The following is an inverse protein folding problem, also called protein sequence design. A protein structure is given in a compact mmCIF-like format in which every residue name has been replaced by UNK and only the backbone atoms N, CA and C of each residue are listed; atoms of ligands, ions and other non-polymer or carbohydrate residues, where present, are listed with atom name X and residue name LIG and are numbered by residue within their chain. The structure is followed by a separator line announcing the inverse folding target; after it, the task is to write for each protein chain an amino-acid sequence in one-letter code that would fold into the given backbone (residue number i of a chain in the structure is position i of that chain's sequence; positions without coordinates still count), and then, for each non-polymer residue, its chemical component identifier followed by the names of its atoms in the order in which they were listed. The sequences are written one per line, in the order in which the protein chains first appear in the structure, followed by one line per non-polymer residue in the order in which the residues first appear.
data_IF_549925528991
#
_entry.id   IF_549925528991
#
_cell.length_a   1.000
_cell.length_b   1.000
_cell.length_c   1.000
_cell.angle_alpha   90.00
_cell.angle_beta   90.00
_cell.angle_gamma   90.00
#
_symmetry.space_group_name_H-M   'P 1'
#
loop_
_entity.id
_entity.type
_entity.pdbx_description
1 polymer ?
#
# COMPACT_ATOMS: atom_id res chain seq x y z
N UNK A 1 -13.93 -31.63 9.62
CA UNK A 1 -14.09 -30.59 8.04
C UNK A 1 -14.66 -29.14 8.21
N UNK A 2 -14.99 -28.94 9.17
CA UNK A 2 -14.96 -27.32 9.57
C UNK A 2 -13.46 -26.23 9.94
N UNK A 3 -12.52 -27.14 10.11
CA UNK A 3 -11.58 -26.03 10.41
C UNK A 3 -10.71 -25.65 9.19
N UNK A 4 -11.10 -26.43 8.06
CA UNK A 4 -10.27 -26.32 6.61
C UNK A 4 -10.32 -24.83 5.82
N UNK A 5 -11.85 -24.44 6.12
CA UNK A 5 -11.78 -23.28 5.59
C UNK A 5 -11.55 -21.84 6.24
N UNK A 6 -11.65 -21.90 7.43
CA UNK A 6 -10.72 -20.97 7.89
C UNK A 6 -9.62 -20.69 7.85
N UNK A 7 -8.96 -21.78 8.03
CA UNK A 7 -7.48 -22.39 7.70
C UNK A 7 -6.83 -21.63 6.45
N UNK A 8 -7.79 -22.29 5.03
CA UNK A 8 -7.68 -21.30 4.22
C UNK A 8 -7.80 -20.05 3.65
N UNK A 9 -9.08 -19.71 4.08
CA UNK A 9 -9.40 -18.35 4.70
C UNK A 9 -8.22 -17.03 5.30
N UNK A 10 -7.59 -17.69 6.09
CA UNK A 10 -6.74 -17.10 7.40
C UNK A 10 -5.20 -17.38 6.19
N UNK A 11 -5.01 -18.07 5.47
CA UNK A 11 -4.02 -18.12 4.91
C UNK A 11 -3.64 -17.33 3.79
N UNK A 12 -4.88 -17.37 2.96
CA UNK A 12 -5.02 -16.09 1.67
C UNK A 12 -4.87 -14.81 2.43
N UNK A 13 -5.64 -14.62 3.34
CA UNK A 13 -5.36 -12.87 4.11
C UNK A 13 -4.28 -12.96 4.37
N UNK A 14 -3.42 -13.97 5.18
CA UNK A 14 -2.22 -13.80 5.48
C UNK A 14 -0.97 -13.77 3.74
N UNK A 15 -1.50 -14.20 3.14
CA UNK A 15 -0.36 -13.94 1.70
C UNK A 15 -0.56 -12.61 1.67
N UNK A 16 -1.57 -12.22 1.26
CA UNK A 16 -1.50 -10.86 0.60
C UNK A 16 -0.97 -9.97 1.78
N UNK A 17 -1.35 -10.01 3.35
CA UNK A 17 -0.25 -9.42 4.21
C UNK A 17 1.26 -9.65 3.97
N UNK A 18 1.90 -10.18 3.79
CA UNK A 18 3.20 -10.18 3.91
C UNK A 18 3.42 -9.54 2.08
N UNK A 19 2.62 -9.92 1.33
CA UNK A 19 2.65 -9.04 -0.43
C UNK A 19 2.55 -7.55 0.06
N UNK A 20 1.63 -7.21 1.01
CA UNK A 20 1.68 -5.72 1.76
C UNK A 20 2.76 -5.42 2.52
N UNK A 21 3.14 -6.31 2.99
CA UNK A 21 4.23 -6.01 4.34
C UNK A 21 5.90 -5.38 3.80
N UNK A 22 6.31 -6.28 2.91
CA UNK A 22 6.61 -6.32 2.05
C UNK A 22 6.93 -5.59 0.88
N UNK A 23 5.80 -4.66 -0.08
CA UNK A 23 5.92 -3.56 -0.40
C UNK A 23 5.66 -2.36 -0.04
N UNK A 24 5.03 -2.40 1.29
CA UNK A 24 5.33 -1.11 1.65
C UNK A 24 6.44 -1.22 2.33
N UNK A 25 7.10 -2.02 3.33
CA UNK A 25 8.13 -1.53 3.97
C UNK A 25 9.58 -1.71 2.77
N UNK A 26 9.61 -2.38 2.10
CA UNK A 26 10.94 -2.44 1.19
C UNK A 26 10.64 -1.78 -0.47
N UNK A 27 9.90 -1.84 -0.63
CA UNK A 27 9.33 -0.78 -2.28
C UNK A 27 9.21 0.73 -2.12
N UNK A 28 8.55 1.02 -0.88
CA UNK A 28 7.80 2.28 -0.60
C UNK A 28 8.78 3.08 0.42
N UNK A 29 8.73 2.42 1.45
CA UNK A 29 9.69 3.28 3.13
C UNK A 29 11.20 3.26 2.80
N UNK A 30 11.76 1.69 2.73
CA UNK A 30 13.21 1.55 3.02
C UNK A 30 13.61 1.99 1.32
N UNK A 31 12.57 1.60 -0.30
CA UNK A 31 13.21 1.60 -1.40
C UNK A 31 14.06 1.24 -1.72
N UNK A 32 14.61 -0.26 -1.01
CA UNK A 32 15.37 -1.09 -1.23
C UNK A 32 15.84 -1.85 -2.39
N UNK A 33 14.31 -2.28 -2.98
CA UNK A 33 14.58 -2.79 -4.67
C UNK A 33 12.97 -2.48 -4.71
N UNK A 34 12.17 -2.28 -6.14
CA UNK A 34 11.27 -2.39 -6.30
C UNK A 34 10.75 -3.74 -7.18
N UNK A 35 9.31 -4.40 -7.39
CA UNK A 35 9.27 -5.44 -8.01
C UNK A 35 9.92 -5.71 -9.36
N UNK A 36 10.13 -5.38 -10.41
CA UNK A 36 10.99 -5.34 -11.41
C UNK A 36 12.38 -4.74 -11.29
N UNK A 37 13.28 -4.52 -10.59
CA UNK A 37 14.64 -3.29 -10.28
C UNK A 37 15.51 -4.07 -11.19
N UNK A 38 15.38 -5.53 -11.63
CA UNK A 38 16.68 -6.43 -11.91
C UNK A 38 16.23 -6.86 -13.43
N UNK A 39 14.97 -6.48 -14.02
CA UNK A 39 14.44 -6.96 -15.15
C UNK A 39 14.82 -5.63 -15.81
N UNK A 40 15.50 -6.53 -17.11
CA UNK A 40 16.44 -5.37 -18.04
C UNK A 40 15.09 -4.60 -19.13
N UNK A 41 15.66 -3.26 -18.92
CA UNK A 41 14.55 -2.07 -19.72
C UNK A 41 13.76 -2.01 -19.10
N UNK A 42 13.62 -1.85 -17.69
CA UNK A 42 12.75 -1.82 -16.63
C UNK A 42 13.55 -0.63 -15.42
N UNK A 43 14.49 0.45 -16.04
CA UNK A 43 15.06 0.68 -15.17
C UNK A 43 14.56 2.21 -14.38
N UNK A 44 13.50 2.46 -15.26
CA UNK A 44 13.04 3.94 -14.98
C UNK A 44 12.04 3.97 -13.76
N UNK A 45 11.94 4.81 -12.85
CA UNK A 45 11.94 5.13 -11.50
C UNK A 45 10.11 4.80 -11.50
N UNK A 46 9.53 5.58 -12.71
CA UNK A 46 7.99 5.71 -12.49
C UNK A 46 7.26 4.41 -13.06
N UNK A 47 8.14 3.73 -14.09
CA UNK A 47 7.67 2.43 -14.55
C UNK A 47 7.60 1.60 -13.32
N UNK A 48 9.22 1.48 -12.03
CA UNK A 48 8.96 0.16 -10.93
C UNK A 48 7.42 0.83 -10.09
N UNK A 49 7.26 2.02 -9.68
CA UNK A 49 6.14 2.40 -8.80
C UNK A 49 5.37 2.51 -9.37
N UNK A 50 4.74 1.92 -11.28
CA UNK A 50 3.48 1.33 -11.60
C UNK A 50 3.12 0.32 -11.27
N UNK A 51 4.80 -0.39 -11.56
CA UNK A 51 4.37 -2.31 -11.32
C UNK A 51 4.37 -2.31 -9.74
N UNK A 52 5.01 -1.50 -8.73
CA UNK A 52 4.72 -2.33 -7.31
C UNK A 52 3.19 -1.45 -7.19
N UNK A 53 2.89 -0.41 -7.75
CA UNK A 53 1.20 0.07 -7.95
C UNK A 53 0.40 -1.36 -7.97
N UNK A 54 0.66 -2.45 -9.13
CA UNK A 54 0.18 -3.35 -9.99
C UNK A 54 -0.16 -4.39 -8.90
N UNK A 55 1.13 -4.95 -8.54
CA UNK A 55 1.31 -5.86 -7.48
C UNK A 55 0.77 -5.60 -6.15
N UNK A 56 0.47 -4.17 -5.63
CA UNK A 56 -0.46 -4.15 -4.74
C UNK A 56 -2.00 -4.21 -4.84
N UNK A 57 -2.50 -3.69 -6.17
CA UNK A 57 -3.71 -4.14 -7.00
C UNK A 57 -3.80 -5.42 -6.40
N UNK A 58 -2.84 -6.46 -6.72
CA UNK A 58 -3.26 -7.71 -6.78
C UNK A 58 -3.30 -8.28 -5.20
N UNK A 59 -2.06 -7.91 -4.59
CA UNK A 59 -2.90 -8.12 -3.17
C UNK A 59 -3.89 -7.59 -2.64
N UNK A 60 -4.64 -6.70 -2.93
CA UNK A 60 -5.73 -6.33 -2.53
C UNK A 60 -6.74 -7.22 -2.95
N UNK A 61 -6.95 -7.68 -4.23
CA UNK A 61 -7.42 -8.44 -4.75
C UNK A 61 -7.21 -10.00 -4.18
N UNK A 62 -6.76 -10.34 -3.52
CA UNK A 62 -6.28 -11.73 -2.85
C UNK A 62 -6.52 -11.51 -1.14
N UNK A 63 -6.37 -10.04 -0.90
CA UNK A 63 -6.85 -9.88 0.58
C UNK A 63 -8.48 -9.77 0.39
N UNK A 64 -8.69 -9.40 -0.86
CA UNK A 64 -10.27 -8.94 -0.63
C UNK A 64 -11.33 -10.83 -0.62
N UNK A 65 -10.39 -11.21 -1.41
CA UNK A 65 -10.57 -13.30 -1.33
C UNK A 65 -10.35 -13.67 0.07
N UNK A 66 -9.48 -13.47 0.60
CA UNK A 66 -9.40 -13.91 2.21
C UNK A 66 -10.14 -13.49 3.45
N UNK A 67 -11.01 -12.12 2.69
CA UNK A 67 -11.85 -11.54 3.71
C UNK A 67 -13.14 -12.58 3.46
N UNK A 68 -13.54 -12.56 2.07
CA UNK A 68 -14.88 -13.00 1.53
C UNK A 68 -14.42 -14.12 2.06
N UNK A 69 -13.69 -15.06 1.64
CA UNK A 69 -13.77 -16.62 2.26
C UNK A 69 -13.77 -16.68 3.71
N UNK A 70 -12.92 -15.52 4.71
CA UNK A 70 -13.12 -15.35 6.14
C UNK A 70 -14.82 -15.00 6.35
N UNK A 71 -15.15 -14.23 5.89
CA UNK A 71 -17.15 -14.31 6.02
C UNK A 71 -18.03 -15.46 5.70
N UNK A 72 -17.54 -16.07 4.64
CA UNK A 72 -18.35 -17.23 4.26
C UNK A 72 -18.15 -18.50 5.45
N UNK A 73 -16.69 -18.35 6.13
CA UNK A 73 -16.50 -19.28 6.91
C UNK A 73 -17.17 -18.70 8.15
N UNK A 74 -17.42 -18.01 8.63
CA UNK A 74 -18.28 -17.58 9.73
C UNK A 74 -19.31 -17.74 10.00
N UNK A 75 -19.75 -16.91 8.87
CA UNK A 75 -21.65 -17.45 8.17
C UNK A 75 -22.03 -19.15 8.07
N UNK A 76 -20.99 -19.95 8.17
CA UNK A 76 -21.31 -21.38 8.18
C UNK A 76 -20.93 -21.95 9.82
N UNK A 77 -19.71 -21.40 10.01
CA UNK A 77 -19.23 -21.91 11.41
C UNK A 77 -18.92 -21.07 12.37
N UNK A 78 -19.78 -19.88 13.50
CA UNK A 78 -18.91 -18.94 13.94
C UNK A 78 -18.59 -19.36 14.87
N UNK A 79 -18.07 -20.34 15.56
CA UNK A 79 -16.87 -20.91 16.54
C UNK A 79 -15.93 -21.60 15.79
N UNK A 80 -14.63 -20.85 15.87
CA UNK A 80 -13.46 -21.13 15.58
C UNK A 80 -12.78 -20.66 16.28
N UNK A 81 -11.38 -21.46 16.85
CA UNK A 81 -10.56 -21.06 17.83
C UNK A 81 -9.78 -20.35 16.55
N UNK A 82 -9.30 -18.92 17.17
CA UNK A 82 -8.64 -17.68 17.37
C UNK A 82 -7.03 -18.34 17.01
N UNK A 83 -6.70 -18.55 17.49
CA UNK A 83 -5.64 -19.62 17.44
C UNK A 83 -5.04 -20.13 15.93
N UNK A 84 -6.34 -20.74 15.38
CA UNK A 84 -6.24 -21.73 14.07
C UNK A 84 -5.93 -20.23 12.43
N UNK A 85 -6.94 -19.13 13.22
CA UNK A 85 -7.12 -18.48 12.24
C UNK A 85 -5.80 -17.38 12.02
N UNK A 86 -5.32 -16.97 13.31
CA UNK A 86 -4.13 -16.29 13.59
C UNK A 86 -2.93 -17.46 13.06
N UNK A 87 -2.90 -18.50 13.43
CA UNK A 87 -1.60 -19.48 12.90
C UNK A 87 -1.99 -19.74 11.43
N UNK A 88 -3.00 -19.33 10.79
CA UNK A 88 -3.11 -19.63 9.17
C UNK A 88 -2.96 -18.46 8.82
N UNK A 89 -2.87 -16.91 8.99
CA UNK A 89 -2.62 -16.12 8.75
C UNK A 89 -1.26 -15.75 8.89
N UNK A 90 -0.13 -16.53 9.85
CA UNK A 90 1.27 -16.67 9.99
C UNK A 90 1.73 -17.73 8.77
N UNK A 91 1.05 -18.34 8.89
CA UNK A 91 1.74 -19.48 7.51
C UNK A 91 1.47 -18.59 6.17
N UNK A 92 0.28 -18.10 5.75
CA UNK A 92 0.03 -17.50 4.73
C UNK A 92 1.27 -16.06 4.41
N UNK A 93 1.57 -15.41 5.36
CA UNK A 93 2.27 -14.53 5.48
C UNK A 93 3.76 -14.72 5.38
N UNK A 94 4.72 -16.04 6.34
CA UNK A 94 5.77 -16.68 5.82
C UNK A 94 5.64 -17.64 4.25
N UNK A 95 4.49 -17.84 4.14
CA UNK A 95 4.44 -18.66 2.51
C UNK A 95 4.56 -17.46 1.48
N UNK A 96 4.11 -16.52 1.22
CA UNK A 96 4.29 -15.23 0.46
C UNK A 96 5.91 -14.90 0.96
N UNK A 97 7.01 -14.85 1.54
CA UNK A 97 8.14 -14.47 1.50
C UNK A 97 9.09 -15.87 1.13
N UNK A 98 8.32 -16.94 1.54
CA UNK A 98 9.56 -18.25 1.01
C UNK A 98 9.16 -18.08 -0.61
N UNK A 99 7.81 -17.62 -1.00
CA UNK A 99 7.71 -17.87 -2.97
C UNK A 99 8.67 -16.40 -3.47
N UNK A 100 8.68 -14.84 -2.59
CA UNK A 100 9.11 -14.27 -2.83
C UNK A 100 10.60 -14.84 -3.22
N UNK A 101 10.97 -15.21 -2.67
CA UNK A 101 12.92 -15.36 -2.43
C UNK A 101 13.22 -16.43 -3.12
N UNK A 102 12.18 -17.60 -2.93
CA UNK A 102 12.65 -18.87 -4.21
C UNK A 102 12.31 -18.58 -5.20
N UNK A 103 11.44 -18.11 -5.80
CA UNK A 103 10.92 -17.59 -7.08
C UNK A 103 11.23 -16.68 -7.56
N UNK A 104 11.26 -15.31 -7.02
CA UNK A 104 11.12 -14.00 -7.73
C UNK A 104 13.07 -13.53 -7.44
N UNK A 105 13.41 -13.97 -6.43
CA UNK A 105 14.88 -13.38 -5.68
C UNK A 105 16.19 -14.43 -6.39
N UNK A 106 15.56 -15.77 -6.79
CA UNK A 106 16.83 -16.76 -6.82
C UNK A 106 16.11 -17.55 -7.93
N UNK A 107 15.09 -18.04 -8.81
CA UNK A 107 14.94 -18.36 -9.85
C UNK A 107 14.71 -17.88 -10.90
N UNK A 108 14.17 -16.15 -10.93
CA UNK A 108 13.73 -15.58 -11.85
C UNK A 108 14.26 -14.28 -11.87
N UNK A 109 15.31 -14.19 -10.68
CA UNK A 109 16.26 -13.04 -10.59
C UNK A 109 15.52 -11.39 -10.05
N UNK A 110 14.60 -10.99 -10.77
CA UNK A 110 14.03 -9.91 -10.92
C UNK A 110 13.82 -8.78 -9.83
N UNK A 111 13.95 -9.12 -8.53
CA UNK A 111 14.78 -8.31 -7.82
C UNK A 111 15.60 -9.39 -6.35
N UNK A 112 15.92 -8.54 -5.83
CA UNK A 112 16.87 -8.79 -4.57
C UNK A 112 16.33 -8.05 -3.10
N UNK A 113 16.07 -8.12 -2.11
CA UNK A 113 16.08 -7.65 -0.65
C UNK A 113 16.55 -6.71 -0.23
N UNK A 114 18.06 -6.36 -0.89
CA UNK A 114 18.87 -5.32 -0.57
C UNK A 114 19.75 -5.14 -1.98
N UNK A 115 19.65 -4.64 -2.77
CA UNK A 115 20.50 -4.78 -4.24
C UNK A 115 21.33 -4.38 -4.15
N UNK A 116 21.44 -3.19 -3.21
CA UNK A 116 23.04 -1.97 -3.37
C UNK A 116 23.90 -2.25 -1.89
N UNK A 117 23.74 -3.67 -1.37
CA UNK A 117 24.80 -4.56 -0.66
C UNK A 117 25.66 -4.96 -0.91
N UNK A 118 26.76 -5.26 -0.52
CA UNK A 118 27.77 -6.05 -1.25
C UNK A 118 27.85 -7.48 -1.03
N UNK A 119 26.84 -7.92 -0.33
CA UNK A 119 26.46 -9.65 -0.07
C UNK A 119 24.47 -9.40 -0.23
N UNK A 120 24.60 -9.86 -0.92
CA UNK A 120 22.42 -9.34 -1.44
C UNK A 120 22.11 -10.81 -0.85
N UNK A 121 22.97 -11.95 -0.98
CA UNK A 121 22.29 -12.90 -0.81
C UNK A 121 22.47 -13.55 1.28
N UNK A 122 23.00 -12.88 1.65
CA UNK A 122 22.94 -12.46 3.11
C UNK A 122 21.33 -11.96 3.21
N UNK A 123 20.89 -10.81 2.77
CA UNK A 123 19.86 -9.94 3.25
C UNK A 123 18.66 -10.93 2.48
N UNK A 124 18.82 -11.91 1.65
CA UNK A 124 17.92 -12.62 0.90
C UNK A 124 17.38 -13.71 2.40
N UNK A 125 18.62 -13.91 2.55
CA UNK A 125 18.50 -15.36 3.84
C UNK A 125 18.29 -14.88 4.77
N UNK A 126 18.35 -13.64 5.67
CA UNK A 126 17.73 -12.81 6.77
C UNK A 126 16.39 -12.80 6.69
N UNK A 127 15.67 -12.59 5.50
CA UNK A 127 14.67 -12.29 5.12
C UNK A 127 13.74 -13.36 5.37
N UNK A 128 14.07 -14.61 4.48
CA UNK A 128 14.02 -15.16 4.62
C UNK A 128 13.49 -16.30 5.85
N UNK A 129 14.62 -15.89 6.65
CA UNK A 129 14.52 -16.53 8.04
C UNK A 129 13.12 -15.93 8.73
N UNK A 130 13.58 -14.68 8.51
CA UNK A 130 12.97 -13.54 9.94
C UNK A 130 11.26 -13.76 9.47
N UNK A 131 11.11 -13.71 8.06
CA UNK A 131 10.13 -13.36 7.93
C UNK A 131 9.08 -14.42 6.69
N UNK A 132 9.56 -14.91 6.70
CA UNK A 132 9.20 -16.73 5.97
C UNK A 132 9.33 -17.37 7.16
N UNK A 133 10.22 -17.80 7.66
CA UNK A 133 10.10 -19.71 7.77
C UNK A 133 9.77 -19.18 10.02
N UNK A 134 9.89 -18.19 10.43
CA UNK A 134 9.75 -18.12 11.33
C UNK A 134 8.27 -18.01 11.64
N UNK A 135 7.87 -17.04 10.61
CA UNK A 135 5.90 -16.65 11.04
C UNK A 135 5.46 -18.31 10.56
N UNK A 136 5.99 -19.19 9.73
CA UNK A 136 5.58 -20.29 9.31
C UNK A 136 5.15 -21.31 10.70
N UNK A 137 6.45 -21.63 11.32
CA UNK A 137 6.73 -22.10 12.43
C UNK A 137 6.21 -22.10 13.49
N UNK A 138 5.75 -20.38 14.07
CA UNK A 138 4.72 -19.72 14.95
C UNK A 138 3.70 -20.60 14.20
N UNK A 139 3.02 -20.16 13.40
CA UNK A 139 1.62 -20.56 12.28
C UNK A 139 1.34 -21.59 13.60
N UNK A 140 2.04 -22.62 12.78
CA UNK A 140 1.79 -24.26 12.54
C UNK A 140 1.96 -24.76 14.49
N UNK A 141 2.34 -23.73 14.97
CA UNK A 141 2.57 -24.13 16.48
C UNK A 141 1.31 -23.39 17.23
N UNK A 142 0.71 -21.73 16.56
CA UNK A 142 -0.39 -21.69 16.92
C UNK A 142 -1.79 -22.25 16.70
N UNK A 143 -1.40 -22.91 15.35
CA UNK A 143 -2.72 -23.88 14.85
C UNK A 143 -3.05 -24.83 16.19
N UNK A 144 -1.63 -25.51 17.05
CA UNK A 144 -1.98 -26.96 17.80
C UNK A 144 -2.38 -26.54 19.03
N UNK A 145 -2.70 -24.94 19.47
CA UNK A 145 -2.61 -24.52 21.25
C UNK A 145 -3.63 -23.98 21.31
N UNK A 146 -5.03 -24.06 20.79
CA UNK A 146 -5.73 -23.21 20.50
C UNK A 146 -6.86 -23.46 22.10
N UNK A 147 -6.80 -21.65 22.18
CA UNK A 147 -8.03 -20.74 22.63
C UNK A 147 -7.44 -19.64 23.02
N UNK A 148 -6.96 -18.62 21.93
CA UNK A 148 -7.34 -17.30 22.41
C UNK A 148 -8.32 -16.31 22.78
N UNK A 149 -8.01 -15.86 23.54
CA UNK A 149 -9.45 -14.81 24.37
C UNK A 149 -9.81 -13.56 23.49
N UNK A 150 -11.25 -13.50 23.32
CA UNK A 150 -11.49 -12.48 22.86
C UNK A 150 -10.96 -11.15 22.65
N UNK A 151 -10.56 -10.37 21.89
CA UNK A 151 -9.98 -8.90 22.03
C UNK A 151 -11.92 -8.16 22.67
N UNK A 152 -11.75 -7.74 23.76
CA UNK A 152 -12.94 -6.92 24.61
C UNK A 152 -13.06 -5.94 23.54
N UNK A 153 -14.33 -5.88 23.57
CA UNK A 153 -15.52 -4.75 22.70
C UNK A 153 -14.62 -3.65 23.01
N UNK A 154 -13.99 -3.31 24.25
CA UNK A 154 -13.19 -2.18 24.50
C UNK A 154 -11.93 -2.05 23.42
N UNK A 155 -11.28 -3.21 23.63
CA UNK A 155 -9.96 -2.89 22.08
C UNK A 155 -10.90 -2.68 20.38
N UNK A 156 -11.94 -3.12 20.28
CA UNK A 156 -12.13 -3.10 19.19
C UNK A 156 -12.77 -1.82 18.74
N UNK A 157 -13.47 -1.07 19.90
CA UNK A 157 -14.29 0.21 19.36
C UNK A 157 -12.81 0.82 20.17
N UNK A 158 -12.04 1.17 20.73
CA UNK A 158 -10.50 1.73 20.54
C UNK A 158 -9.95 2.25 19.32
N UNK A 159 -9.59 0.28 18.48
CA UNK A 159 -9.17 0.83 17.11
C UNK A 159 -9.67 1.69 16.27
N UNK A 160 -11.11 1.08 16.41
CA UNK A 160 -11.76 2.00 15.50
C UNK A 160 -12.03 3.65 15.53
N UNK A 161 -12.25 4.04 16.75
CA UNK A 161 -11.85 5.16 17.31
C UNK A 161 -10.55 5.98 17.08
N UNK A 162 -9.07 5.57 16.88
CA UNK A 162 -8.21 5.42 16.77
C UNK A 162 -8.17 5.68 15.12
N UNK A 163 -8.66 5.09 13.94
CA UNK A 163 -8.46 4.56 13.46
C UNK A 163 -9.21 5.66 12.15
N UNK A 164 -10.69 5.79 13.17
CA UNK A 164 -11.49 7.21 12.25
C UNK A 164 -11.08 8.48 12.74
N UNK A 165 -10.49 8.28 14.37
CA UNK A 165 -10.05 9.69 14.50
C UNK A 165 -8.24 9.82 13.86
N UNK A 166 -7.42 9.00 13.68
CA UNK A 166 -6.50 9.73 12.85
C UNK A 166 -6.69 9.78 11.08
N UNK A 167 -7.62 9.00 10.38
CA UNK A 167 -8.26 9.09 9.34
C UNK A 167 -8.78 10.76 9.46
N UNK A 168 -9.82 11.26 9.98
CA UNK A 168 -10.22 12.51 10.26
C UNK A 168 -8.69 13.64 10.59
N UNK A 169 -8.19 13.16 11.31
CA UNK A 169 -6.82 13.84 11.08
C UNK A 169 -5.81 14.15 10.34
N UNK A 170 -5.65 13.27 9.48
CA UNK A 170 -5.21 13.47 8.23
C UNK A 170 -5.26 14.02 6.98
N UNK A 171 -7.09 14.23 7.44
CA UNK A 171 -8.04 15.02 6.30
C UNK A 171 -7.75 16.28 6.52
N UNK A 172 -7.13 17.15 7.51
CA UNK A 172 -7.33 18.58 7.70
C UNK A 172 -6.14 18.94 7.18
N UNK A 173 -6.31 20.19 6.24
CA UNK A 173 -5.26 20.20 5.46
C UNK A 173 -4.96 21.91 6.43
N UNK A 174 -3.48 22.17 6.67
CA UNK A 174 -2.96 22.94 7.73
C UNK A 174 -3.27 24.26 7.02
N UNK A 175 -4.19 25.45 8.34
CA UNK A 175 -4.74 26.79 7.97
C UNK A 175 -3.63 27.82 7.65
N UNK A 176 -2.08 27.43 7.39
CA UNK A 176 -1.11 28.62 6.96
C UNK A 176 -1.01 27.89 5.37
N UNK A 177 -1.50 26.90 4.69
CA UNK A 177 -1.35 26.04 3.24
C UNK A 177 -1.43 26.74 1.99
N UNK A 178 -1.15 28.53 1.66
CA UNK A 178 -1.18 28.85 0.51
C UNK A 178 -0.81 28.49 -0.94
N UNK A 179 -0.07 27.19 -0.69
CA UNK A 179 -0.31 26.35 -2.23
C UNK A 179 -1.64 25.42 -2.52
N UNK A 180 -1.54 25.25 -3.92
CA UNK A 180 -2.58 23.66 -4.37
C UNK A 180 -1.47 23.25 -5.32
N UNK A 181 -1.70 21.68 -5.48
CA UNK A 181 -0.87 20.96 -5.76
C UNK A 181 -1.54 20.42 -6.93
N UNK A 182 -1.79 20.41 -8.23
CA UNK A 182 -2.37 20.56 -9.09
C UNK A 182 -1.67 19.20 -9.81
N UNK A 183 -2.71 17.89 -10.41
CA UNK A 183 -2.13 16.87 -11.45
C UNK A 183 -3.45 16.86 -12.73
N UNK A 184 -2.43 17.03 -13.61
CA UNK A 184 -3.61 17.21 -15.16
C UNK A 184 -3.00 15.78 -15.43
N UNK A 185 -4.31 15.59 -16.16
CA UNK A 185 -3.98 14.50 -16.80
C UNK A 185 -3.15 14.46 -18.08
N UNK A 186 -2.86 12.97 -18.10
CA UNK A 186 -1.70 12.99 -19.62
C UNK A 186 -1.82 13.87 -20.68
N UNK A 187 -3.36 13.93 -21.44
CA UNK A 187 -3.95 14.42 -22.63
C UNK A 187 -3.86 15.72 -22.55
N UNK A 188 -3.58 16.54 -21.50
CA UNK A 188 -3.20 18.09 -21.10
C UNK A 188 -1.77 18.13 -21.42
N UNK A 189 -1.23 19.20 -22.36
CA UNK A 189 0.23 19.62 -23.00
C UNK A 189 0.24 20.81 -21.96
N UNK A 190 1.38 20.79 -21.64
CA UNK A 190 2.12 22.41 -20.98
C UNK A 190 1.25 23.46 -20.99
N UNK A 191 1.37 23.17 -22.53
CA UNK A 191 0.84 24.60 -23.14
C UNK A 191 -0.73 25.30 -22.90
N UNK A 192 -1.44 23.86 -22.46
CA UNK A 192 -3.00 23.69 -21.85
C UNK A 192 -3.04 24.11 -20.88
N UNK A 193 -2.17 23.31 -20.18
CA UNK A 193 -1.71 23.70 -18.75
C UNK A 193 -1.48 25.06 -17.98
N UNK A 194 -0.76 25.80 -18.33
CA UNK A 194 -0.10 27.04 -17.97
C UNK A 194 -1.66 27.97 -18.76
N UNK A 195 -2.29 27.40 -19.38
CA UNK A 195 -3.56 28.18 -20.24
C UNK A 195 -4.54 28.25 -19.14
N UNK A 196 -4.99 27.35 -18.56
CA UNK A 196 -5.87 27.10 -17.69
C UNK A 196 -5.52 27.96 -16.04
N UNK A 197 -4.58 27.41 -16.05
CA UNK A 197 -3.48 27.60 -14.76
C UNK A 197 -4.13 29.74 -14.93
N UNK A 198 -3.25 30.20 -15.60
CA UNK A 198 -3.27 31.66 -16.37
C UNK A 198 -4.78 32.23 -16.36
N UNK A 199 -5.95 31.52 -16.66
CA UNK A 199 -7.19 32.07 -16.64
C UNK A 199 -8.06 31.85 -15.09
N UNK A 200 -7.51 30.87 -14.34
CA UNK A 200 -7.66 31.31 -12.89
C UNK A 200 -7.37 31.93 -12.45
N UNK A 201 -6.22 32.66 -12.97
CA UNK A 201 -4.85 33.69 -11.57
C UNK A 201 -4.10 33.12 -10.94
N UNK A 202 -3.75 32.10 -11.45
CA UNK A 202 -2.88 30.88 -10.30
C UNK A 202 -1.58 31.45 -10.63
N UNK A 203 -0.76 31.70 -9.51
CA UNK A 203 0.41 31.81 -9.70
C UNK A 203 0.98 30.54 -9.61
N UNK A 204 1.55 30.77 -10.44
CA UNK A 204 3.02 28.84 -10.44
C UNK A 204 3.99 29.31 -9.47
N UNK A 205 4.06 28.51 -8.70
CA UNK A 205 5.36 28.15 -7.44
C UNK A 205 6.43 27.67 -8.22
N UNK A 206 5.90 26.09 -8.46
CA UNK A 206 6.72 25.36 -9.08
C UNK A 206 5.91 24.35 -9.94
N UNK A 207 6.80 23.73 -10.82
CA UNK A 207 6.15 22.82 -11.63
C UNK A 207 7.38 21.60 -12.32
N UNK A 208 6.74 20.15 -12.42
CA UNK A 208 7.99 19.72 -13.61
C UNK A 208 8.17 20.15 -15.33
N UNK A 209 8.72 19.85 -15.84
CA UNK A 209 9.16 20.41 -16.71
C UNK A 209 7.79 19.80 -17.80
N UNK A 210 7.05 18.88 -17.75
CA UNK A 210 5.91 18.47 -18.37
C UNK A 210 4.58 19.62 -17.86
N UNK A 211 4.75 20.04 -17.04
CA UNK A 211 3.39 20.47 -16.19
C UNK A 211 2.20 19.80 -16.15
N UNK A 212 2.78 18.37 -15.92
CA UNK A 212 2.00 17.30 -15.27
C UNK A 212 1.51 17.50 -13.75
N UNK A 213 2.52 17.94 -12.91
CA UNK A 213 2.34 18.62 -11.59
C UNK A 213 2.50 19.96 -11.49
N UNK A 214 2.03 20.45 -10.90
CA UNK A 214 1.99 21.91 -10.49
C UNK A 214 1.84 21.98 -8.82
N UNK A 215 2.66 23.24 -8.34
CA UNK A 215 2.16 24.01 -6.84
C UNK A 215 1.55 25.33 -7.44
N UNK A 216 0.75 25.83 -7.27
CA UNK A 216 0.21 27.36 -7.58
C UNK A 216 -0.29 27.65 -6.49
N UNK A 217 -0.09 29.07 -6.44
CA UNK A 217 -1.11 29.83 -4.98
C UNK A 217 -2.12 30.42 -6.04
N UNK A 218 -3.45 30.03 -5.43
CA UNK A 218 -4.69 30.26 -6.13
C UNK A 218 -5.77 30.37 -5.34
N UNK A 219 -6.94 31.25 -5.82
CA UNK A 219 -8.26 31.62 -4.95
C UNK A 219 -8.57 29.73 -4.56
N UNK A 220 -9.04 29.25 -3.33
CA UNK A 220 -9.67 28.47 -2.95
C UNK A 220 -10.67 28.28 -3.87
N UNK A 221 -11.45 29.35 -3.86
CA UNK A 221 -12.75 29.34 -4.44
C UNK A 221 -12.82 28.77 -6.14
N UNK A 222 -11.36 28.64 -6.48
CA UNK A 222 -11.65 28.08 -8.22
C UNK A 222 -10.81 26.88 -8.01
N UNK A 223 -10.56 26.17 -7.25
CA UNK A 223 -10.07 25.41 -7.28
C UNK A 223 -10.73 23.83 -7.62
N UNK A 224 -12.23 23.53 -7.69
CA UNK A 224 -12.82 22.59 -7.91
C UNK A 224 -12.99 22.87 -9.43
N UNK A 225 -12.43 23.81 -9.82
CA UNK A 225 -12.78 24.73 -11.50
C UNK A 225 -11.67 23.80 -12.33
N UNK A 226 -10.33 23.32 -11.65
CA UNK A 226 -9.68 22.63 -12.47
C UNK A 226 -9.87 20.94 -12.81
N UNK A 227 -10.60 20.29 -12.17
CA UNK A 227 -11.09 19.02 -12.74
C UNK A 227 -12.19 19.38 -13.89
N UNK A 228 -12.53 20.54 -14.21
CA UNK A 228 -13.47 20.28 -15.28
C UNK A 228 -12.40 20.92 -16.40
N UNK A 229 -11.61 21.13 -16.19
CA UNK A 229 -10.77 21.62 -17.34
C UNK A 229 -9.14 20.27 -17.47
N UNK A 230 -9.21 19.42 -16.93
CA UNK A 230 -8.32 18.41 -17.02
C UNK A 230 -7.35 17.81 -16.02
N UNK A 231 -7.76 18.64 -14.75
CA UNK A 231 -7.29 18.18 -13.57
C UNK A 231 -7.68 17.09 -13.04
N UNK A 232 -6.76 15.94 -12.53
CA UNK A 232 -7.06 14.58 -12.01
C UNK A 232 -7.20 14.40 -10.66
N UNK A 233 -6.05 15.28 -9.94
CA UNK A 233 -6.24 15.98 -8.72
C UNK A 233 -5.74 17.11 -8.39
N UNK A 234 -6.80 17.74 -7.73
CA UNK A 234 -6.55 19.41 -7.17
C UNK A 234 -6.45 19.44 -5.60
N UNK A 235 -5.58 19.41 -4.71
CA UNK A 235 -5.70 19.55 -3.30
C UNK A 235 -6.51 20.44 -2.61
N UNK A 236 -6.68 20.79 -1.55
CA UNK A 236 -7.22 21.48 -1.05
C UNK A 236 -9.01 21.88 -1.34
N UNK A 237 -9.34 21.05 -2.50
CA UNK A 237 -10.43 21.02 -3.16
C UNK A 237 -12.05 20.29 -2.36
N UNK A 238 -11.72 19.81 -1.17
CA UNK A 238 -12.98 18.90 -0.75
C UNK A 238 -12.55 17.32 -0.76
N UNK A 239 -12.10 17.34 -1.55
CA UNK A 239 -11.20 15.55 -1.88
C UNK A 239 -10.32 15.18 -0.43
N UNK A 240 -10.27 14.43 -0.18
CA UNK A 240 -8.94 13.70 0.94
C UNK A 240 -7.92 13.70 0.20
N UNK A 241 -7.04 15.11 -0.27
CA UNK A 241 -5.89 15.10 -1.08
C UNK A 241 -5.20 16.20 -0.10
N UNK A 242 -5.19 15.99 1.54
CA UNK A 242 -4.58 17.06 2.39
C UNK A 242 -2.95 16.86 2.69
N UNK A 243 -3.24 15.72 2.40
CA UNK A 243 -1.28 14.94 2.30
C UNK A 243 -0.69 15.60 1.02
N UNK A 244 -1.12 15.44 -0.05
CA UNK A 244 -0.52 16.34 -1.31
C UNK A 244 -0.17 17.73 -1.04
N UNK A 245 -1.19 18.26 -0.03
CA UNK A 245 -0.82 19.76 0.57
C UNK A 245 0.72 19.94 1.38
N UNK A 246 1.26 18.72 1.58
CA UNK A 246 2.55 19.00 2.66
C UNK A 246 4.17 19.62 2.38
N UNK A 247 3.85 20.48 1.34
CA UNK A 247 4.72 20.96 1.12
C UNK A 247 5.47 22.48 1.49
N UNK A 248 6.34 22.63 2.23
CA UNK A 248 7.02 24.05 2.58
C UNK A 248 7.75 24.54 1.55
N UNK A 249 7.53 24.76 0.35
CA UNK A 249 8.59 25.24 -0.27
C UNK A 249 9.13 26.60 -0.30
#
# INVERSE_FOLDING_TARGET
MTARHWTWAGAILGFALGGFFDGILLHQILQWHHLLSLVPGIGDLRAQVMWDGVFHALMYVIAAAGLVALWRAHRRDPQVPRGIVAGAMLIGFGTWHVIDTLLSHWFLGIHRIRIDSPNPLAWDLLWLVVFGIVPLLLGLRLRRGGRGAAPSGAFVATVALLTVGAGAWAQRTPADMALTAIVFRPSVDAARAEAVLAEAGARIVWADPKMAVVLVDVDPGKRWGFYARGAMMVSGSGVPAGCFDFSRA
#
